data_IF_484305741409
#
_entry.id   IF_484305741409
#
_cell.length_a   1.000
_cell.length_b   1.000
_cell.length_c   1.000
_cell.angle_alpha   90.00
_cell.angle_beta   90.00
_cell.angle_gamma   90.00
#
_symmetry.space_group_name_H-M   'P 1'
#
loop_
_entity.id
_entity.type
_entity.pdbx_description
1 polymer ?
#
# COMPACT_ATOMS: atom_id res chain seq x y z
N UNK A 1 12.55 23.31 -9.92
CA UNK A 1 13.63 24.45 -9.41
C UNK A 1 14.96 22.88 -9.60
N UNK A 2 15.93 23.32 -9.37
CA UNK A 2 17.08 22.17 -9.44
C UNK A 2 17.51 22.29 -7.76
N UNK A 3 18.80 21.08 -7.29
CA UNK A 3 18.86 21.26 -6.26
C UNK A 3 20.17 21.79 -6.09
N UNK A 4 20.82 22.47 -7.16
CA UNK A 4 21.79 23.38 -7.19
C UNK A 4 21.47 24.82 -6.71
N UNK A 5 20.23 25.57 -7.78
CA UNK A 5 19.54 26.55 -7.32
C UNK A 5 18.46 26.38 -6.20
N UNK A 6 18.10 25.61 -5.09
CA UNK A 6 17.13 25.09 -3.94
C UNK A 6 18.86 25.96 -2.98
N UNK A 7 20.36 25.07 -3.05
CA UNK A 7 21.10 25.23 -1.88
C UNK A 7 21.58 26.44 -2.01
N UNK A 8 21.19 27.54 -3.63
CA UNK A 8 21.71 29.10 -3.16
C UNK A 8 21.04 29.98 -2.71
N UNK A 9 19.54 29.84 -2.17
CA UNK A 9 18.23 29.98 -1.83
C UNK A 9 18.26 30.04 -0.18
N UNK A 10 18.10 28.54 0.27
CA UNK A 10 18.00 27.81 1.08
C UNK A 10 18.99 27.56 1.76
N UNK A 11 19.73 27.42 3.23
CA UNK A 11 20.51 27.25 3.78
C UNK A 11 20.57 26.04 4.08
N UNK A 12 21.66 24.81 4.36
CA UNK A 12 21.52 23.92 5.10
C UNK A 12 21.14 23.46 6.33
N UNK A 13 20.95 24.56 7.14
CA UNK A 13 19.83 24.67 8.71
C UNK A 13 18.63 24.59 8.23
N UNK A 14 18.56 25.88 7.49
CA UNK A 14 16.71 25.80 7.17
C UNK A 14 16.67 23.97 6.44
N UNK A 15 16.89 23.12 5.51
CA UNK A 15 16.76 22.06 5.09
C UNK A 15 16.69 21.42 6.36
N UNK A 16 17.50 21.15 7.59
CA UNK A 16 17.50 20.45 8.71
C UNK A 16 16.39 21.01 9.51
N UNK A 17 15.76 22.08 9.29
CA UNK A 17 14.40 22.22 10.06
C UNK A 17 13.10 21.77 9.26
N UNK A 18 13.51 21.89 8.25
CA UNK A 18 12.55 21.04 7.60
C UNK A 18 12.33 19.81 7.81
N UNK A 19 13.27 19.25 7.55
CA UNK A 19 13.31 17.38 8.33
C UNK A 19 12.84 17.31 9.57
N UNK A 20 13.12 18.31 10.39
CA UNK A 20 12.20 17.98 12.08
C UNK A 20 11.23 17.93 12.07
N UNK A 21 10.75 19.41 11.27
CA UNK A 21 9.04 19.25 10.77
C UNK A 21 8.42 18.28 10.65
N UNK A 22 9.03 17.63 9.24
CA UNK A 22 8.31 16.91 9.06
C UNK A 22 8.65 15.24 9.49
N UNK A 23 9.87 14.87 10.22
CA UNK A 23 9.45 13.76 11.43
C UNK A 23 8.31 14.00 11.99
N UNK A 24 7.98 15.49 12.93
CA UNK A 24 7.45 15.97 14.43
C UNK A 24 5.53 16.17 13.57
N UNK A 25 5.55 16.26 12.79
CA UNK A 25 4.12 16.79 11.60
C UNK A 25 3.89 15.39 10.60
N UNK A 26 4.67 14.65 10.35
CA UNK A 26 4.27 13.84 9.34
C UNK A 26 4.59 14.08 7.73
N UNK A 27 4.79 13.38 6.93
CA UNK A 27 5.15 13.55 5.59
C UNK A 27 5.09 15.56 5.08
N UNK A 28 6.00 16.15 4.34
CA UNK A 28 5.45 17.10 3.43
C UNK A 28 4.61 16.59 2.05
N UNK A 29 4.29 17.04 1.95
CA UNK A 29 4.07 17.42 -0.20
C UNK A 29 2.77 16.11 -0.13
N UNK A 30 2.74 15.18 -1.58
CA UNK A 30 1.99 14.81 -2.16
C UNK A 30 1.45 13.01 -1.01
N UNK A 31 2.22 12.78 -0.16
CA UNK A 31 1.77 11.46 0.28
C UNK A 31 1.25 11.71 1.93
N UNK A 32 1.61 13.15 2.07
CA UNK A 32 0.40 13.34 3.33
C UNK A 32 -0.85 13.24 2.81
N UNK A 33 -0.83 13.96 1.62
CA UNK A 33 -2.32 13.65 0.46
C UNK A 33 -2.64 12.68 0.51
N UNK A 34 -2.19 12.11 0.31
CA UNK A 34 -2.83 10.39 0.00
C UNK A 34 -3.15 9.91 1.14
N UNK A 35 -2.42 10.28 2.31
CA UNK A 35 -2.69 9.41 3.98
C UNK A 35 -4.23 10.38 3.99
N UNK A 36 -4.10 11.25 3.79
CA UNK A 36 -5.49 12.42 4.19
C UNK A 36 -6.83 11.55 3.50
N UNK A 37 -6.39 11.51 2.43
CA UNK A 37 -6.77 10.90 1.13
C UNK A 37 -7.90 8.96 1.78
N UNK A 38 -7.04 8.75 1.94
CA UNK A 38 -6.71 6.95 2.41
C UNK A 38 -7.46 7.26 3.79
N UNK A 39 -7.73 8.20 4.93
CA UNK A 39 -8.50 7.90 5.98
C UNK A 39 -9.71 8.24 5.16
N UNK A 40 -9.83 9.31 4.78
CA UNK A 40 -11.41 9.64 4.41
C UNK A 40 -12.18 8.35 3.64
N UNK A 41 -11.26 8.29 2.47
CA UNK A 41 -12.14 6.66 1.80
C UNK A 41 -12.35 5.81 3.10
N UNK A 42 -11.41 5.17 3.77
CA UNK A 42 -11.29 4.76 4.90
C UNK A 42 -12.64 4.79 5.86
N UNK A 43 -12.63 5.85 6.56
CA UNK A 43 -13.91 6.47 7.26
C UNK A 43 -15.21 5.51 6.42
N UNK A 44 -15.15 6.38 5.34
CA UNK A 44 -16.90 6.10 4.21
C UNK A 44 -17.11 4.76 3.75
N UNK A 45 -15.85 3.93 3.72
CA UNK A 45 -15.66 2.12 3.52
C UNK A 45 -16.25 1.34 4.67
N UNK A 46 -15.74 2.21 5.99
CA UNK A 46 -16.49 1.22 7.24
C UNK A 46 -17.44 1.75 7.91
N UNK A 47 -18.22 3.35 7.37
CA UNK A 47 -19.12 3.38 8.08
C UNK A 47 -20.39 3.14 7.72
N UNK A 48 -20.12 1.66 7.30
CA UNK A 48 -21.80 0.73 6.49
C UNK A 48 -21.57 -0.46 7.19
N UNK A 49 -20.24 -1.05 7.53
CA UNK A 49 -19.65 -2.60 7.71
C UNK A 49 -20.41 -2.64 9.04
N UNK A 50 -21.17 -3.48 9.58
CA UNK A 50 -21.87 -3.84 11.10
C UNK A 50 -21.50 -5.08 11.31
N UNK A 51 -22.03 -5.79 10.17
CA UNK A 51 -21.72 -7.23 10.40
C UNK A 51 -20.25 -8.36 10.13
N UNK A 52 -19.05 -7.36 9.68
CA UNK A 52 -18.39 -7.86 9.18
C UNK A 52 -17.27 -6.84 9.63
N UNK A 53 -15.83 -7.67 9.90
CA UNK A 53 -14.51 -6.74 10.50
C UNK A 53 -14.32 -5.67 9.79
N UNK A 54 -14.37 -4.47 10.16
CA UNK A 54 -13.73 -3.21 9.25
C UNK A 54 -12.17 -3.94 8.10
N UNK A 55 -12.23 -2.63 7.11
CA UNK A 55 -11.17 -2.76 6.62
C UNK A 55 -9.71 -2.51 7.21
N UNK A 56 -8.67 -2.88 6.97
CA UNK A 56 -7.92 -2.40 7.70
C UNK A 56 -7.37 -0.70 6.79
N UNK A 57 -6.78 0.06 7.74
CA UNK A 57 -6.04 1.55 6.99
C UNK A 57 -5.54 1.14 5.91
N UNK A 58 -4.60 0.32 6.34
CA UNK A 58 -3.27 -0.41 5.18
C UNK A 58 -3.98 -0.38 3.61
N UNK A 59 -4.82 -1.02 3.36
CA UNK A 59 -5.57 -1.47 2.36
C UNK A 59 -5.54 0.02 1.61
N UNK A 60 -5.91 1.07 2.15
CA UNK A 60 -6.16 2.52 1.07
C UNK A 60 -5.01 3.49 0.97
N UNK A 61 -4.28 2.56 1.24
CA UNK A 61 -2.80 3.62 1.19
C UNK A 61 -2.23 3.41 -0.38
N UNK A 62 -1.63 4.43 -0.69
CA UNK A 62 -1.44 4.69 -2.43
C UNK A 62 0.16 3.85 -1.88
N UNK A 63 0.56 2.87 -2.51
CA UNK A 63 1.78 2.49 -2.71
C UNK A 63 2.33 3.12 -4.21
N UNK A 64 3.49 3.86 -4.34
CA UNK A 64 4.14 4.05 -5.33
C UNK A 64 5.31 3.79 -5.32
N UNK A 65 5.50 3.35 -6.45
CA UNK A 65 7.10 2.73 -6.93
C UNK A 65 6.85 1.21 -6.93
N UNK A 66 6.32 0.75 -5.77
CA UNK A 66 6.41 -0.83 -5.69
C UNK A 66 5.54 -1.72 -6.76
N UNK A 67 5.95 -1.83 -7.51
CA UNK A 67 5.39 -2.81 -8.14
C UNK A 67 4.65 -3.79 -7.77
N UNK A 68 3.31 -3.54 -7.83
CA UNK A 68 2.38 -4.70 -7.39
C UNK A 68 2.71 -5.89 -6.87
N UNK A 69 2.56 -6.81 -5.58
CA UNK A 69 3.46 -7.88 -4.97
C UNK A 69 3.49 -9.13 -6.05
N UNK A 70 4.18 -9.27 -6.84
CA UNK A 70 4.81 -10.40 -7.57
C UNK A 70 3.56 -11.87 -6.85
N UNK A 71 2.81 -12.32 -7.27
CA UNK A 71 2.34 -13.53 -6.77
C UNK A 71 3.52 -14.60 -6.62
N UNK A 72 3.64 -15.37 -5.47
CA UNK A 72 4.35 -16.72 -5.53
C UNK A 72 3.79 -17.56 -6.61
N UNK A 73 4.76 -18.28 -7.24
CA UNK A 73 3.98 -19.90 -8.11
C UNK A 73 3.03 -20.35 -7.20
N UNK A 74 3.43 -20.76 -5.74
CA UNK A 74 2.59 -21.26 -4.90
C UNK A 74 1.23 -20.50 -4.48
N UNK A 75 1.54 -19.36 -4.37
CA UNK A 75 0.05 -18.55 -3.99
C UNK A 75 -0.84 -18.75 -5.32
N UNK A 76 -0.06 -18.56 -7.00
CA UNK A 76 -1.02 -18.64 -7.94
C UNK A 76 -1.67 -19.98 -8.25
N UNK A 77 -0.87 -20.76 -8.24
CA UNK A 77 -1.20 -22.55 -7.96
C UNK A 77 -2.38 -22.24 -7.23
N UNK A 78 -2.41 -22.23 -5.76
CA UNK A 78 -3.83 -22.14 -4.92
C UNK A 78 -4.78 -21.46 -5.65
N UNK A 79 -4.92 -20.62 -5.95
CA UNK A 79 -5.73 -19.65 -6.81
C UNK A 79 -6.07 -20.54 -7.95
N UNK A 80 -5.28 -20.61 -8.93
CA UNK A 80 -5.70 -22.10 -10.09
C UNK A 80 -6.97 -23.22 -9.52
N UNK A 81 -6.02 -23.90 -8.57
CA UNK A 81 -6.96 -25.25 -7.93
C UNK A 81 -8.00 -24.61 -7.72
N UNK A 82 -8.10 -23.50 -6.36
CA UNK A 82 -9.46 -23.04 -6.32
C UNK A 82 -10.61 -22.87 -7.22
N UNK A 83 -10.28 -22.10 -8.44
CA UNK A 83 -11.21 -21.89 -9.63
C UNK A 83 -11.44 -22.86 -10.38
N UNK A 84 -10.28 -24.18 -10.16
CA UNK A 84 -10.29 -25.15 -10.86
C UNK A 84 -11.94 -26.05 -10.64
N UNK A 85 -11.49 -25.89 -9.08
CA UNK A 85 -12.90 -27.17 -8.34
C UNK A 85 -14.15 -26.01 -8.36
N UNK A 86 -13.85 -24.83 -8.13
CA UNK A 86 -15.49 -23.75 -8.61
C UNK A 86 -15.82 -24.12 -9.79
N UNK A 87 -15.42 -24.31 -10.75
CA UNK A 87 -15.90 -24.70 -12.02
C UNK A 87 -15.94 -26.16 -12.60
N UNK A 88 -15.99 -27.20 -11.38
CA UNK A 88 -15.92 -28.55 -11.08
C UNK A 88 -15.25 -29.48 -11.88
N UNK A 89 -13.92 -28.88 -11.84
CA UNK A 89 -12.63 -29.72 -12.42
C UNK A 89 -11.85 -30.61 -11.06
N UNK A 90 -10.98 -31.13 -11.66
CA UNK A 90 -10.36 -32.08 -10.75
C UNK A 90 -8.66 -32.31 -10.97
N UNK A 91 -8.14 -31.90 -10.12
CA UNK A 91 -6.72 -31.77 -9.81
C UNK A 91 -6.02 -33.30 -10.07
N UNK A 92 -5.36 -33.44 -11.17
CA UNK A 92 -4.85 -34.58 -11.40
C UNK A 92 -3.45 -34.69 -10.65
N UNK A 93 -2.98 -33.53 -10.34
CA UNK A 93 -1.06 -33.72 -10.17
C UNK A 93 -0.72 -34.70 -8.78
N UNK A 94 0.09 -35.85 -8.86
CA UNK A 94 0.36 -36.22 -7.64
C UNK A 94 0.46 -35.58 -6.85
N UNK A 95 0.04 -35.69 -5.72
CA UNK A 95 0.20 -35.37 -4.42
C UNK A 95 1.50 -35.69 -3.86
N UNK A 96 2.51 -34.94 -3.92
CA UNK A 96 3.88 -35.32 -3.44
C UNK A 96 3.57 -35.02 -2.13
N UNK A 97 3.59 -35.92 -1.08
CA UNK A 97 3.79 -36.06 0.07
C UNK A 97 5.37 -36.42 0.77
N UNK A 98 5.70 -34.95 1.68
CA UNK A 98 6.82 -35.41 2.29
C UNK A 98 7.73 -34.40 2.31
#
# INVERSE_FOLDING_TARGET
MTVAEMLSRISSRELTEWQVYEQLYGPLGGERDDRLAALVAHTVANTGRQRRAPYPYDDFLMTWGSGRREQSTDEMLAIVIGLNRAMGGVDLRPTSQG
#
